data_IF_855091099554
#
_entry.id   IF_855091099554
#
_cell.length_a   1.000
_cell.length_b   1.000
_cell.length_c   1.000
_cell.angle_alpha   90.00
_cell.angle_beta   90.00
_cell.angle_gamma   90.00
#
_symmetry.space_group_name_H-M   'P 1'
#
loop_
_entity.id
_entity.type
_entity.pdbx_description
1 polymer ?
#
# COMPACT_ATOMS: atom_id res chain seq x y z
N UNK A 1 -2.09 -23.54 4.39
CA UNK A 1 -1.95 -22.52 3.37
C UNK A 1 -2.24 -21.38 4.41
N UNK A 2 -1.38 -20.32 4.58
CA UNK A 2 -1.67 -19.34 5.05
C UNK A 2 -2.88 -17.94 4.81
N UNK A 3 -3.19 -17.48 5.99
CA UNK A 3 -4.46 -16.18 6.12
C UNK A 3 -3.85 -14.90 5.32
N UNK A 4 -4.56 -14.46 3.78
CA UNK A 4 -4.35 -12.96 3.86
C UNK A 4 -4.85 -11.94 4.10
N UNK A 5 -5.06 -11.08 2.85
CA UNK A 5 -5.81 -9.45 3.64
C UNK A 5 -7.02 -9.69 3.91
N UNK A 6 -8.06 -10.06 2.67
CA UNK A 6 -9.24 -10.45 3.34
C UNK A 6 -9.44 -11.53 4.54
N UNK A 7 -8.75 -12.20 5.15
CA UNK A 7 -8.89 -13.63 5.82
C UNK A 7 -8.62 -12.62 6.97
N UNK A 8 -7.55 -11.90 7.25
CA UNK A 8 -7.03 -10.70 8.20
C UNK A 8 -8.60 -9.85 8.39
N UNK A 9 -9.18 -9.11 7.55
CA UNK A 9 -10.54 -8.38 7.75
C UNK A 9 -11.18 -9.00 8.38
N UNK A 10 -11.86 -10.05 7.78
CA UNK A 10 -12.78 -11.36 8.90
C UNK A 10 -12.65 -11.34 10.44
N UNK A 11 -11.52 -12.45 10.05
CA UNK A 11 -11.03 -13.04 11.60
C UNK A 11 -10.70 -12.27 12.44
N UNK A 12 -9.69 -11.41 12.21
CA UNK A 12 -9.56 -10.29 13.48
C UNK A 12 -11.49 -9.82 14.34
N UNK A 13 -12.15 -9.10 13.29
CA UNK A 13 -13.24 -8.86 13.79
C UNK A 13 -14.30 -9.92 14.58
N UNK A 14 -14.03 -11.09 14.06
CA UNK A 14 -14.42 -12.20 14.79
C UNK A 14 -13.86 -13.30 16.20
N UNK A 15 -12.67 -12.53 16.43
CA UNK A 15 -12.36 -12.89 17.61
C UNK A 15 -11.63 -11.70 18.71
N UNK A 16 -12.24 -10.63 18.18
CA UNK A 16 -12.30 -9.51 18.86
C UNK A 16 -13.65 -9.50 20.10
N UNK A 17 -13.52 -10.31 21.07
CA UNK A 17 -14.25 -9.83 22.31
C UNK A 17 -14.38 -8.40 23.00
N UNK A 18 -15.66 -7.42 22.17
CA UNK A 18 -15.48 -6.20 22.36
C UNK A 18 -16.11 -6.05 23.95
N UNK A 19 -16.62 -6.89 24.81
CA UNK A 19 -16.99 -6.84 25.85
C UNK A 19 -16.06 -6.97 27.13
N UNK A 20 -14.57 -7.52 26.73
CA UNK A 20 -14.15 -8.00 27.44
C UNK A 20 -12.45 -7.06 27.25
N UNK A 21 -12.55 -6.23 25.84
CA UNK A 21 -11.57 -5.70 24.92
C UNK A 21 -10.25 -6.75 24.39
N UNK A 22 -10.19 -7.97 24.07
CA UNK A 22 -9.99 -8.78 24.25
C UNK A 22 -9.33 -9.17 22.79
N UNK A 23 -8.29 -9.63 22.03
CA UNK A 23 -7.79 -9.44 21.07
C UNK A 23 -7.37 -11.55 21.00
N UNK A 24 -8.30 -12.75 21.04
CA UNK A 24 -7.86 -13.95 20.77
C UNK A 24 -7.67 -14.71 19.58
N UNK A 25 -6.37 -14.55 19.22
CA UNK A 25 -6.31 -14.80 17.63
C UNK A 25 -5.72 -16.48 18.14
N UNK A 26 -6.05 -17.42 16.71
CA UNK A 26 -5.62 -18.64 16.97
C UNK A 26 -4.00 -18.61 16.53
N UNK A 27 -3.02 -19.57 16.61
CA UNK A 27 -2.05 -19.76 16.16
C UNK A 27 -1.62 -20.12 14.79
N UNK A 28 -2.17 -19.33 13.99
CA UNK A 28 -2.07 -19.73 12.48
C UNK A 28 -0.88 -18.91 11.74
N UNK A 29 -0.41 -19.00 10.57
CA UNK A 29 0.37 -19.05 9.75
C UNK A 29 -0.41 -17.20 8.85
N UNK A 30 0.55 -16.39 9.34
CA UNK A 30 0.07 -14.77 8.94
C UNK A 30 0.89 -14.22 7.46
N UNK A 31 0.02 -14.03 6.26
CA UNK A 31 0.65 -13.27 5.45
C UNK A 31 1.17 -11.88 5.72
N UNK A 32 1.65 -10.83 4.77
CA UNK A 32 2.19 -9.63 5.11
C UNK A 32 0.63 -9.13 5.31
N UNK A 33 -0.60 -9.24 4.29
CA UNK A 33 -1.30 -8.94 3.97
C UNK A 33 -2.19 -8.73 5.50
N UNK A 34 -2.29 -9.58 5.86
CA UNK A 34 -2.84 -10.25 7.35
C UNK A 34 -2.37 -9.39 8.54
N UNK A 35 -1.18 -9.22 8.55
CA UNK A 35 0.12 -8.24 9.65
C UNK A 35 -0.67 -7.16 10.09
N UNK A 36 -0.52 -6.44 8.20
CA UNK A 36 -0.73 -4.88 8.13
C UNK A 36 -2.23 -4.92 8.84
N UNK A 37 -3.16 -5.44 8.08
CA UNK A 37 -4.69 -5.31 8.88
C UNK A 37 -4.58 -5.25 10.17
N UNK A 38 -4.20 -6.26 10.74
CA UNK A 38 -4.01 -6.89 12.24
C UNK A 38 -3.46 -5.20 12.86
N UNK A 39 -2.27 -4.82 12.24
CA UNK A 39 -1.53 -3.62 13.04
C UNK A 39 -2.27 -2.58 13.18
N UNK A 40 -3.00 -2.31 11.96
CA UNK A 40 -3.64 -1.29 11.90
C UNK A 40 -5.27 -1.12 12.75
N UNK A 41 -5.56 -2.45 12.97
CA UNK A 41 -7.01 -2.67 13.46
C UNK A 41 -6.73 -2.56 15.41
N UNK A 42 -5.33 -3.34 15.68
CA UNK A 42 -5.28 -2.77 16.98
C UNK A 42 -4.68 -1.49 17.32
N UNK A 43 -4.41 -0.89 16.40
CA UNK A 43 -3.83 0.58 16.64
C UNK A 43 -5.46 1.24 16.61
N UNK A 44 -5.86 1.36 15.84
CA UNK A 44 -7.50 1.99 15.57
C UNK A 44 -8.38 1.49 16.91
N UNK A 45 -8.45 0.26 17.29
CA UNK A 45 -9.15 -0.18 18.72
C UNK A 45 -8.10 0.21 19.50
N UNK A 46 -7.43 0.59 19.80
CA UNK A 46 -6.18 0.99 20.70
C UNK A 46 -6.35 -0.09 22.08
N UNK A 47 -5.84 -1.24 21.92
CA UNK A 47 -6.20 -2.42 22.21
C UNK A 47 -4.34 -2.86 23.10
N UNK A 48 -4.46 -2.66 24.21
CA UNK A 48 -3.12 -3.11 25.09
C UNK A 48 -2.38 -4.10 24.32
N UNK A 49 -1.06 -4.77 24.51
CA UNK A 49 -0.55 -5.67 24.47
C UNK A 49 -1.13 -6.81 25.24
N UNK A 50 -1.41 -6.23 26.67
CA UNK A 50 -1.78 -7.51 27.26
C UNK A 50 -3.31 -8.10 26.98
N UNK A 51 -3.85 -7.27 26.54
CA UNK A 51 -4.96 -7.43 25.78
C UNK A 51 -5.24 -8.77 24.72
N UNK A 52 -3.89 -8.74 24.11
CA UNK A 52 -3.75 -9.39 22.58
C UNK A 52 -3.01 -10.69 22.63
N UNK A 53 -3.81 -11.72 22.52
CA UNK A 53 -2.75 -13.06 22.03
C UNK A 53 -2.54 -13.28 20.58
N UNK A 54 -1.31 -12.80 20.29
CA UNK A 54 -0.92 -12.63 18.32
C UNK A 54 -0.70 -13.93 18.10
N UNK A 55 -0.80 -14.35 16.97
CA UNK A 55 -0.16 -15.56 16.74
C UNK A 55 0.89 -15.55 16.17
N UNK A 56 1.85 -16.66 16.66
CA UNK A 56 3.36 -16.94 16.51
C UNK A 56 4.40 -15.66 16.51
N UNK A 57 4.06 -15.04 18.14
CA UNK A 57 4.60 -14.44 19.01
C UNK A 57 5.96 -14.18 18.68
N UNK A 58 6.33 -15.55 18.78
CA UNK A 58 8.29 -15.06 18.36
C UNK A 58 8.50 -14.26 16.98
N UNK A 59 7.66 -14.86 16.07
CA UNK A 59 7.59 -14.37 14.90
C UNK A 59 7.05 -12.61 14.64
N UNK A 60 6.23 -12.67 15.02
CA UNK A 60 6.00 -10.99 15.40
C UNK A 60 6.73 -10.19 16.16
N UNK A 61 7.40 -10.54 17.32
CA UNK A 61 8.69 -10.11 17.71
C UNK A 61 9.56 -9.47 16.34
N UNK A 62 9.90 -10.59 15.95
CA UNK A 62 10.99 -10.95 15.15
C UNK A 62 10.62 -10.01 13.93
N UNK A 63 9.62 -9.73 13.36
CA UNK A 63 9.27 -8.37 12.19
C UNK A 63 8.94 -7.09 12.88
N UNK A 64 8.90 -7.26 14.39
CA UNK A 64 9.00 -5.61 15.14
C UNK A 64 7.50 -4.88 15.12
N UNK A 65 6.46 -5.94 15.34
CA UNK A 65 5.16 -5.78 15.58
C UNK A 65 4.57 -5.06 16.82
N UNK A 66 5.44 -5.37 18.03
CA UNK A 66 5.49 -4.92 18.91
C UNK A 66 5.63 -3.83 18.99
N UNK A 67 6.85 -3.53 18.18
CA UNK A 67 7.52 -2.00 18.08
C UNK A 67 6.76 -0.75 17.17
N UNK A 68 6.32 -1.66 16.11
CA UNK A 68 5.17 -0.79 15.40
C UNK A 68 3.79 -0.09 16.14
N UNK A 69 3.20 -0.82 16.71
CA UNK A 69 2.23 -0.70 17.42
C UNK A 69 2.25 -0.40 18.80
N UNK A 70 2.62 -0.61 20.13
CA UNK A 70 2.62 0.04 21.24
C UNK A 70 4.36 0.24 21.45
N UNK A 71 5.48 0.41 20.40
CA UNK A 71 6.41 1.08 20.89
C UNK A 71 7.38 0.87 21.44
N UNK A 72 7.10 -0.73 21.69
CA UNK A 72 8.37 -1.24 22.70
C UNK A 72 8.67 -2.27 21.29
N UNK A 73 10.20 -2.47 21.76
CA UNK A 73 10.48 -4.14 20.88
C UNK A 73 11.19 -4.90 21.92
N UNK A 74 9.99 -6.07 21.37
CA UNK A 74 9.83 -7.18 22.60
C UNK A 74 11.25 -8.46 22.04
N UNK A 75 12.07 -8.36 21.34
CA UNK A 75 12.75 -9.07 20.32
C UNK A 75 14.18 -8.65 21.25
N UNK A 76 14.39 -9.92 21.94
CA UNK A 76 16.13 -9.19 21.89
C UNK A 76 17.42 -9.48 21.19
N UNK A 77 17.24 -10.69 20.53
CA UNK A 77 17.96 -10.43 19.73
C UNK A 77 18.18 -9.86 18.35
N UNK A 78 19.37 -9.78 17.84
CA UNK A 78 19.70 -9.10 16.78
C UNK A 78 19.20 -10.29 15.12
N UNK A 79 18.54 -9.11 14.76
CA UNK A 79 17.95 -9.45 13.39
C UNK A 79 18.07 -9.85 11.94
N UNK A 80 18.90 -10.54 11.91
CA UNK A 80 19.89 -11.50 11.07
C UNK A 80 19.32 -11.68 9.30
N UNK A 81 17.44 -11.51 9.45
CA UNK A 81 17.11 -11.99 8.82
C UNK A 81 16.64 -10.65 8.25
N UNK A 82 16.46 -9.14 8.66
CA UNK A 82 16.16 -8.23 8.26
C UNK A 82 16.59 -7.88 7.00
N UNK A 83 16.06 -7.00 5.91
CA UNK A 83 16.56 -7.28 4.88
C UNK A 83 17.04 -8.21 3.61
N UNK A 84 16.94 -9.49 4.24
CA UNK A 84 17.18 -10.77 3.43
C UNK A 84 16.06 -11.54 3.40
N UNK A 85 14.85 -11.36 4.18
CA UNK A 85 13.74 -12.38 3.88
C UNK A 85 12.47 -11.42 4.22
N UNK A 86 12.57 -10.35 5.34
CA UNK A 86 11.75 -9.82 5.78
C UNK A 86 11.85 -7.76 6.10
N UNK A 87 11.23 -7.08 5.67
CA UNK A 87 11.62 -5.85 6.39
C UNK A 87 10.10 -6.07 7.57
N UNK A 88 11.41 -4.42 8.13
CA UNK A 88 10.19 -4.18 9.09
C UNK A 88 8.50 -4.09 9.60
N UNK A 89 7.77 -4.67 10.39
CA UNK A 89 6.45 -3.98 10.09
C UNK A 89 7.22 -2.20 10.31
N UNK A 90 6.54 -1.54 9.93
CA UNK A 90 6.79 0.22 10.13
C UNK A 90 5.41 1.06 10.21
N UNK A 91 5.30 1.65 10.89
CA UNK A 91 3.74 2.90 11.11
C UNK A 91 4.09 3.92 10.45
N UNK A 92 3.36 4.21 9.30
CA UNK A 92 3.53 5.40 9.21
C UNK A 92 2.56 6.81 9.77
N UNK A 93 3.74 6.89 10.83
CA UNK A 93 2.92 8.28 12.14
C UNK A 93 3.03 10.07 11.36
N UNK A 94 3.91 9.88 10.41
CA UNK A 94 4.38 11.72 10.51
C UNK A 94 4.84 11.79 8.82
N UNK A 95 5.52 12.70 8.30
CA UNK A 95 6.09 12.89 7.29
C UNK A 95 7.73 12.83 7.09
N UNK A 96 8.33 12.74 7.95
CA UNK A 96 9.68 12.41 8.29
C UNK A 96 9.88 10.72 8.77
N UNK A 97 8.85 10.19 9.43
CA UNK A 97 8.67 8.25 9.31
C UNK A 97 7.93 7.73 8.18
N UNK A 98 7.29 8.77 6.65
CA UNK A 98 6.65 7.89 6.09
C UNK A 98 8.23 7.58 5.19
N UNK A 99 8.82 8.85 5.04
CA UNK A 99 10.45 9.14 4.01
C UNK A 99 11.60 8.14 4.71
N UNK A 100 11.03 7.87 5.42
CA UNK A 100 12.27 6.87 6.20
C UNK A 100 11.88 5.41 6.04
N UNK A 101 10.29 5.15 6.33
CA UNK A 101 9.65 3.93 6.07
C UNK A 101 9.47 3.65 4.40
N UNK A 102 9.26 4.62 3.12
CA UNK A 102 9.52 4.09 1.82
C UNK A 102 11.31 4.11 1.82
N UNK A 103 11.82 4.34 2.36
CA UNK A 103 13.51 4.35 2.13
C UNK A 103 13.96 3.11 2.74
N UNK A 104 13.38 2.64 4.18
CA UNK A 104 13.84 1.27 4.77
C UNK A 104 13.39 0.22 3.72
N UNK A 105 11.74 0.75 3.69
CA UNK A 105 11.03 -0.51 2.91
C UNK A 105 11.18 -0.97 1.18
N UNK A 106 11.76 0.45 0.34
CA UNK A 106 12.57 0.36 -0.94
C UNK A 106 13.91 -0.36 -0.91
N UNK A 107 14.60 0.17 0.27
CA UNK A 107 16.00 -0.74 0.58
C UNK A 107 16.04 -2.08 0.89
N UNK A 108 14.83 -2.50 1.51
CA UNK A 108 14.45 -3.96 2.10
C UNK A 108 14.14 -4.65 0.68
N UNK A 109 13.08 -4.01 -0.11
CA UNK A 109 12.80 -4.78 -1.25
C UNK A 109 13.56 -5.04 -2.24
N UNK A 110 14.71 -4.27 -2.61
CA UNK A 110 16.04 -4.58 -3.38
C UNK A 110 16.84 -5.35 -3.05
N UNK A 111 17.11 -5.40 -1.51
CA UNK A 111 17.94 -6.53 -0.66
C UNK A 111 17.31 -8.01 -0.94
N UNK A 112 15.68 -8.00 -0.48
CA UNK A 112 14.80 -9.15 -1.38
C UNK A 112 15.17 -10.15 -2.05
N UNK A 113 15.23 -8.97 -3.39
CA UNK A 113 15.07 -9.41 -4.89
C UNK A 113 16.28 -9.82 -5.03
N UNK A 114 17.50 -8.75 -4.85
CA UNK A 114 18.64 -8.88 -5.46
C UNK A 114 19.57 -8.35 -4.56
N UNK A 115 20.44 -8.89 -3.89
CA UNK A 115 21.30 -8.00 -3.01
C UNK A 115 22.57 -7.62 -3.26
N UNK A 116 22.85 -8.58 -4.14
CA UNK A 116 24.29 -8.16 -4.99
C UNK A 116 24.18 -7.22 -5.81
N UNK A 117 23.07 -6.41 -6.75
CA UNK A 117 22.81 -6.02 -7.88
C UNK A 117 22.79 -4.00 -7.49
N UNK A 118 24.10 -3.37 -8.20
CA UNK A 118 24.28 -1.91 -8.20
C UNK A 118 22.58 -1.22 -9.28
N UNK A 119 22.25 -2.36 -10.48
CA UNK A 119 21.09 -1.56 -11.06
C UNK A 119 20.28 -2.93 -10.90
N UNK A 120 19.19 -2.33 -10.53
CA UNK A 120 17.91 -3.07 -10.38
C UNK A 120 16.82 -3.11 -11.39
N UNK A 121 16.13 -4.21 -11.96
CA UNK A 121 14.94 -4.46 -12.92
C UNK A 121 14.24 -3.11 -13.00
N UNK A 122 13.63 -2.99 -14.45
CA UNK A 122 12.52 -1.71 -14.38
C UNK A 122 11.47 -2.00 -13.50
N UNK A 123 10.98 -3.61 -13.14
CA UNK A 123 10.03 -3.84 -12.24
C UNK A 123 9.91 -3.55 -10.71
N UNK A 124 11.24 -3.32 -10.05
CA UNK A 124 11.70 -3.21 -9.11
C UNK A 124 11.70 -1.84 -8.85
N UNK A 125 12.01 -1.13 -9.54
CA UNK A 125 12.06 0.06 -9.61
C UNK A 125 10.45 0.88 -9.89
N UNK A 126 9.82 0.59 -10.98
CA UNK A 126 8.07 0.63 -10.57
C UNK A 126 7.83 0.69 -9.35
N UNK A 127 7.97 -0.94 -8.74
CA UNK A 127 7.36 -1.50 -7.63
C UNK A 127 7.89 -0.36 -6.58
N UNK A 128 9.11 -0.14 -6.24
CA UNK A 128 9.49 1.26 -5.37
C UNK A 128 8.81 2.29 -5.33
N UNK A 129 8.59 3.09 -6.86
CA UNK A 129 8.08 4.06 -7.08
C UNK A 129 6.34 4.32 -6.46
N UNK A 130 5.84 3.32 -7.22
CA UNK A 130 4.47 2.77 -5.93
C UNK A 130 4.58 2.70 -4.96
N UNK A 131 5.21 1.84 -4.21
CA UNK A 131 5.11 1.82 -2.18
C UNK A 131 5.09 3.07 -1.92
N UNK A 132 5.85 4.33 -2.67
CA UNK A 132 6.22 5.69 -2.09
C UNK A 132 4.85 6.29 -2.28
N UNK A 133 4.47 5.97 -3.33
CA UNK A 133 3.37 6.80 -3.92
C UNK A 133 2.00 6.64 -3.00
N UNK A 134 2.11 5.03 -2.72
CA UNK A 134 0.74 4.43 -1.58
C UNK A 134 1.07 5.06 -0.11
N UNK A 135 2.24 5.13 0.38
CA UNK A 135 2.79 5.80 2.02
C UNK A 135 1.95 7.17 1.47
N UNK A 136 2.58 7.83 0.95
CA UNK A 136 2.23 9.34 0.66
C UNK A 136 0.56 9.50 0.72
N UNK A 137 -0.27 8.69 0.28
CA UNK A 137 -1.43 8.42 0.05
C UNK A 137 -2.28 8.30 1.55
N UNK A 138 -1.24 6.94 1.93
CA UNK A 138 -2.10 6.36 3.26
C UNK A 138 -1.24 8.27 4.48
N UNK A 139 -0.62 8.72 4.34
CA UNK A 139 -0.31 9.60 5.33
C UNK A 139 -1.13 11.17 5.10
N UNK A 140 -1.25 11.39 3.52
CA UNK A 140 -2.08 13.00 3.71
C UNK A 140 -3.48 12.49 3.76
N UNK A 141 -4.19 11.18 3.88
CA UNK A 141 -5.27 11.36 4.61
C UNK A 141 -5.63 10.66 5.55
N UNK A 142 -4.68 10.69 6.53
CA UNK A 142 -4.43 9.76 7.48
C UNK A 142 -4.61 10.52 8.59
N UNK A 143 -6.02 10.42 9.25
CA UNK A 143 -6.41 10.71 10.55
C UNK A 143 -5.95 9.40 11.35
N UNK A 144 -5.70 8.12 10.59
CA UNK A 144 -5.10 7.32 11.47
C UNK A 144 -4.01 6.73 11.40
N UNK A 145 -2.99 6.11 12.05
CA UNK A 145 -1.61 5.47 11.66
C UNK A 145 -2.07 4.32 10.52
N UNK A 146 -1.44 4.50 9.09
CA UNK A 146 -0.66 3.36 8.39
C UNK A 146 0.25 2.75 8.70
N UNK A 147 0.22 1.36 8.14
CA UNK A 147 1.07 0.24 8.78
C UNK A 147 1.63 -0.65 7.09
N UNK A 148 2.93 -0.50 7.10
CA UNK A 148 3.36 -1.53 6.04
C UNK A 148 4.79 -2.25 6.48
N UNK A 149 4.50 -3.62 5.88
CA UNK A 149 5.39 -4.54 5.72
C UNK A 149 5.19 -5.40 4.53
N UNK A 150 6.63 -5.82 4.30
CA UNK A 150 6.95 -6.73 3.28
C UNK A 150 7.82 -7.81 3.54
N UNK A 151 7.47 -8.86 2.53
CA UNK A 151 8.18 -10.15 3.08
C UNK A 151 8.57 -11.20 1.65
N UNK A 152 9.23 -11.84 1.55
CA UNK A 152 9.99 -12.82 0.51
C UNK A 152 9.60 -14.24 0.99
N UNK A 153 9.08 -14.65 0.44
CA UNK A 153 8.77 -16.39 0.68
C UNK A 153 8.88 -17.29 0.06
N UNK A 154 9.05 -18.37 -0.09
CA UNK A 154 9.14 -19.60 -1.23
C UNK A 154 7.92 -20.11 -1.91
N UNK A 155 7.74 -19.56 -3.02
CA UNK A 155 6.45 -20.10 -4.17
C UNK A 155 6.01 -21.67 -3.88
N UNK A 156 4.94 -22.01 -3.10
CA UNK A 156 4.50 -23.76 -2.79
C UNK A 156 4.74 -24.47 -3.70
N UNK A 157 5.48 -25.71 -3.70
CA UNK A 157 5.63 -26.56 -4.84
C UNK A 157 6.87 -26.45 -5.73
N UNK A 158 7.58 -25.54 -5.68
CA UNK A 158 8.87 -25.41 -6.49
C UNK A 158 9.83 -25.45 -5.74
N UNK A 159 9.92 -26.05 -4.40
CA UNK A 159 11.14 -26.02 -3.72
C UNK A 159 12.10 -25.18 -3.08
N UNK A 160 11.65 -24.27 -3.14
CA UNK A 160 12.64 -22.97 -2.40
C UNK A 160 13.32 -22.45 -4.24
N UNK A 161 12.48 -22.51 -5.28
CA UNK A 161 13.70 -22.05 -6.80
C UNK A 161 13.17 -20.84 -6.73
N UNK A 162 11.31 -20.26 -6.34
CA UNK A 162 11.45 -19.41 -6.61
C UNK A 162 10.59 -18.75 -5.38
N UNK A 163 10.18 -17.62 -5.41
CA UNK A 163 9.95 -16.76 -4.52
C UNK A 163 8.87 -16.16 -4.55
N UNK A 164 8.03 -15.66 -3.88
CA UNK A 164 7.17 -14.27 -3.93
C UNK A 164 7.44 -13.07 -3.15
N UNK A 165 7.73 -11.73 -3.60
CA UNK A 165 7.56 -10.70 -3.17
C UNK A 165 5.65 -9.95 -2.75
N UNK A 166 6.15 -10.40 -1.34
CA UNK A 166 4.64 -9.80 -0.95
C UNK A 166 4.79 -8.13 -0.38
N UNK A 167 4.26 -7.21 -0.48
CA UNK A 167 3.98 -6.04 -0.07
C UNK A 167 2.49 -5.57 0.44
N UNK A 168 2.84 -5.20 2.23
CA UNK A 168 1.47 -4.82 2.16
C UNK A 168 1.05 -3.64 2.95
N UNK A 169 0.07 -3.07 2.85
CA UNK A 169 0.05 -1.46 3.43
C UNK A 169 -1.54 -1.54 3.60
N UNK A 170 -1.71 -1.22 5.39
CA UNK A 170 -3.15 -1.09 5.63
C UNK A 170 -3.62 0.01 6.78
N UNK A 171 -4.36 0.98 6.89
CA UNK A 171 -4.47 2.08 7.80
C UNK A 171 -6.16 1.06 7.96
N UNK A 172 -6.71 2.52 9.04
CA UNK A 172 -8.06 2.60 9.80
C UNK A 172 -8.60 3.96 9.21
N UNK A 173 -8.28 4.57 7.78
CA UNK A 173 -9.09 5.89 7.68
C UNK A 173 -10.65 5.83 7.30
N UNK A 174 -10.72 6.85 6.76
CA UNK A 174 -11.83 7.36 5.91
C UNK A 174 -12.11 6.44 5.00
N UNK A 175 -11.66 5.95 4.05
CA UNK A 175 -11.24 5.04 2.63
C UNK A 175 -12.02 5.66 1.66
N UNK A 176 -11.75 5.52 0.16
CA UNK A 176 -11.77 5.56 -1.12
C UNK A 176 -13.31 6.24 -1.28
N UNK A 177 -14.79 5.55 -0.75
CA UNK A 177 -15.62 6.32 -0.63
C UNK A 177 -16.13 7.47 -0.19
N UNK A 178 -15.67 7.50 1.17
CA UNK A 178 -15.74 9.01 2.03
C UNK A 178 -15.01 9.92 1.52
N UNK A 179 -14.09 9.45 1.11
CA UNK A 179 -12.44 10.87 0.48
C UNK A 179 -13.15 11.43 -0.55
N UNK A 180 -13.92 10.59 -1.81
CA UNK A 180 -14.55 11.08 -2.87
C UNK A 180 -15.63 11.77 -2.58
N UNK A 181 -16.48 11.21 -1.92
CA UNK A 181 -17.60 11.99 -1.39
C UNK A 181 -17.87 13.33 -0.70
N UNK A 182 -16.37 13.46 -0.01
CA UNK A 182 -15.93 14.53 0.60
C UNK A 182 -15.29 15.65 -0.28
N UNK A 183 -14.40 14.76 -1.29
CA UNK A 183 -14.13 15.97 -2.27
C UNK A 183 -15.35 16.01 -3.49
N UNK A 184 -16.24 16.22 -3.18
CA UNK A 184 -17.63 16.26 -4.54
C UNK A 184 -17.47 15.76 -5.76
N UNK A 185 -16.96 14.52 -5.30
CA UNK A 185 -16.62 13.44 -7.03
C UNK A 185 -18.51 13.09 -7.41
N UNK A 186 -19.07 13.68 -8.28
CA UNK A 186 -20.37 13.00 -8.88
C UNK A 186 -20.03 11.22 -9.59
N UNK A 187 -20.97 10.53 -9.20
CA UNK A 187 -21.21 9.28 -10.25
C UNK A 187 -20.86 8.12 -9.42
N UNK A 188 -20.80 8.48 -8.01
CA UNK A 188 -19.66 7.51 -7.02
C UNK A 188 -21.35 7.29 -6.00
N UNK A 189 -21.78 6.22 -5.96
CA UNK A 189 -23.01 5.68 -5.30
C UNK A 189 -22.36 4.78 -3.96
N UNK A 190 -21.64 3.49 -4.62
CA UNK A 190 -21.11 2.72 -3.35
C UNK A 190 -19.61 2.29 -3.37
N UNK A 191 -18.88 1.14 -2.44
CA UNK A 191 -17.59 1.36 -2.05
C UNK A 191 -16.43 0.54 -3.37
N UNK A 192 -17.44 -0.13 -4.61
CA UNK A 192 -16.99 -0.52 -5.71
C UNK A 192 -16.86 0.40 -6.49
N UNK A 193 -17.87 1.46 -6.83
CA UNK A 193 -17.65 2.30 -7.72
C UNK A 193 -16.39 3.55 -7.25
N UNK A 194 -16.16 3.69 -6.13
CA UNK A 194 -15.14 4.29 -5.62
C UNK A 194 -13.46 3.84 -5.72
N UNK A 195 -13.88 2.04 -5.78
CA UNK A 195 -12.88 1.19 -6.04
C UNK A 195 -12.12 1.50 -7.68
N UNK A 196 -13.59 1.76 -8.24
CA UNK A 196 -13.41 1.45 -10.06
C UNK A 196 -13.07 2.62 -10.16
N UNK A 197 -13.21 3.96 -9.79
CA UNK A 197 -12.29 5.29 -10.29
C UNK A 197 -11.02 5.54 -9.59
N UNK A 198 -11.05 5.02 -8.63
CA UNK A 198 -9.22 5.33 -8.30
C UNK A 198 -8.23 4.31 -8.61
N UNK A 199 -9.07 3.09 -9.89
CA UNK A 199 -7.68 2.27 -10.12
C UNK A 199 -7.39 3.08 -11.56
N UNK A 200 -8.63 4.27 -12.35
CA UNK A 200 -8.30 4.85 -13.65
C UNK A 200 -6.93 5.31 -13.35
N UNK A 201 -6.33 5.84 -14.51
CA UNK A 201 -5.64 6.62 -15.10
C UNK A 201 -5.72 8.35 -14.65
N UNK A 202 -5.20 9.09 -14.29
CA UNK A 202 -5.39 10.59 -14.18
C UNK A 202 -6.78 10.89 -12.68
N UNK A 203 -7.12 9.47 -12.36
CA UNK A 203 -8.06 10.05 -11.09
C UNK A 203 -6.99 10.33 -10.13
N UNK A 204 -6.87 11.36 -9.48
CA UNK A 204 -7.21 11.45 -7.91
C UNK A 204 -8.01 12.81 -7.65
N UNK A 205 -8.36 12.53 -6.33
CA UNK A 205 -9.05 13.19 -5.21
C UNK A 205 -8.07 14.35 -4.62
N UNK A 206 -6.91 14.56 -5.45
CA UNK A 206 -5.98 15.74 -5.42
C UNK A 206 -5.75 17.07 -6.27
N UNK A 207 -6.43 15.99 -7.76
CA UNK A 207 -6.98 16.90 -8.56
C UNK A 207 -7.61 18.42 -8.51
N UNK A 208 -6.78 20.03 -8.24
CA UNK A 208 -7.40 20.67 -8.09
C UNK A 208 -8.14 21.80 -8.62
N UNK A 209 -9.03 20.49 -9.35
CA UNK A 209 -10.47 21.20 -10.51
C UNK A 209 -11.12 21.67 -9.84
N UNK A 210 -11.58 21.24 -8.38
CA UNK A 210 -12.41 22.39 -7.32
C UNK A 210 -11.72 23.41 -6.32
N UNK A 211 -10.37 23.68 -6.80
CA UNK A 211 -10.37 25.14 -5.91
C UNK A 211 -9.82 25.80 -7.59
N UNK A 212 -10.75 27.00 -6.99
CA UNK A 212 -11.01 28.18 -7.80
C UNK A 212 -9.51 28.71 -7.81
N UNK A 213 -9.03 28.80 -9.25
CA UNK A 213 -7.71 29.15 -9.79
C UNK A 213 -7.59 30.83 -8.63
N UNK A 214 -8.18 31.81 -8.56
CA UNK A 214 -8.75 32.86 -8.49
C UNK A 214 -8.93 32.95 -6.98
N UNK A 215 -9.17 32.06 -6.30
CA UNK A 215 -9.38 32.07 -5.01
C UNK A 215 -8.05 32.97 -3.93
N UNK A 216 -7.88 33.28 -3.23
CA UNK A 216 -7.02 34.27 -2.62
C UNK A 216 -6.68 32.92 -1.21
N UNK A 217 -5.33 32.71 -1.47
CA UNK A 217 -4.44 31.48 -0.50
C UNK A 217 -3.99 31.82 0.60
N UNK A 218 -4.67 31.45 1.94
CA UNK A 218 -3.64 31.92 2.83
C UNK A 218 -2.60 30.59 3.58
N UNK A 219 -1.54 31.15 4.07
CA UNK A 219 -0.41 30.28 4.13
C UNK A 219 -1.21 29.32 5.36
N UNK A 220 -0.20 27.88 5.28
CA UNK A 220 -0.89 26.72 6.34
C UNK A 220 -0.80 26.97 7.50
N UNK A 221 -0.41 28.16 8.45
CA UNK A 221 0.20 28.20 9.81
C UNK A 221 -0.71 29.38 9.87
N UNK A 222 -2.00 29.93 9.40
CA UNK A 222 -2.77 31.20 9.44
C UNK A 222 -3.40 30.33 10.62
N UNK A 223 -3.79 30.88 12.24
CA UNK A 223 -4.05 30.84 13.36
C UNK A 223 -5.56 32.14 12.77
N UNK A 224 -6.20 32.59 12.25
CA UNK A 224 -7.17 33.65 12.34
C UNK A 224 -8.09 33.56 11.22
N UNK A 225 -8.96 33.92 10.97
CA UNK A 225 -10.66 34.11 10.14
C UNK A 225 -9.93 34.63 9.19
N UNK A 226 -10.55 34.30 8.34
CA UNK A 226 -10.42 35.32 7.19
C UNK A 226 -10.02 37.16 7.11
N UNK A 227 -8.80 37.57 6.33
CA UNK A 227 -8.46 38.75 6.83
C UNK A 227 -9.26 39.67 5.71
N UNK A 228 -9.92 39.12 4.77
CA UNK A 228 -10.51 39.60 3.37
C UNK A 228 -12.05 39.42 3.64
N UNK A 229 -12.62 39.57 4.82
CA UNK A 229 -14.46 39.56 4.73
C UNK A 229 -14.79 38.10 4.35
N UNK A 230 -15.94 38.15 5.37
CA UNK A 230 -16.58 36.72 5.27
C UNK A 230 -17.27 36.38 3.69
N UNK A 231 -17.36 37.36 2.67
CA UNK A 231 -17.60 37.50 1.44
C UNK A 231 -16.27 36.87 0.28
N UNK A 232 -15.18 36.82 0.38
CA UNK A 232 -13.32 36.14 -0.41
C UNK A 232 -13.55 34.95 0.19
N UNK A 233 -14.01 33.78 -0.47
CA UNK A 233 -13.82 32.41 -0.64
C UNK A 233 -11.96 32.33 0.02
N UNK A 234 -11.65 31.67 0.92
CA UNK A 234 -9.95 31.74 1.05
C UNK A 234 -9.81 30.55 1.51
N UNK A 235 -8.92 29.67 0.55
CA UNK A 235 -8.37 28.60 0.98
C UNK A 235 -7.09 27.95 2.05
N UNK A 236 -7.41 27.51 2.78
CA UNK A 236 -5.97 27.17 3.35
C UNK A 236 -5.60 26.48 2.23
N UNK A 237 -4.19 26.44 2.05
CA UNK A 237 -2.99 25.85 1.02
C UNK A 237 -2.42 24.82 2.03
N UNK A 238 -3.51 23.31 1.81
CA UNK A 238 -2.83 22.39 2.18
C UNK A 238 -1.25 22.06 1.67
N UNK A 239 -0.62 21.75 2.66
CA UNK A 239 1.09 21.47 1.82
C UNK A 239 1.01 21.08 0.61
N UNK A 240 1.43 21.67 -0.89
CA UNK A 240 2.02 21.23 -2.02
C UNK A 240 2.64 19.20 -1.43
N UNK A 241 2.14 18.03 -1.84
CA UNK A 241 2.57 17.25 -2.29
C UNK A 241 2.35 16.82 -3.38
N UNK A 242 3.99 16.83 -4.51
CA UNK A 242 3.72 17.01 -5.64
C UNK A 242 3.72 15.89 -6.46
N UNK A 243 2.97 14.61 -4.96
CA UNK A 243 2.49 13.23 -5.83
C UNK A 243 1.15 13.35 -6.77
N UNK A 244 1.25 13.24 -7.80
CA UNK A 244 -0.25 12.91 -8.78
C UNK A 244 -0.93 12.46 -8.94
N UNK A 245 -1.05 11.57 -6.96
CA UNK A 245 -1.97 10.51 -6.84
C UNK A 245 -2.50 9.79 -8.14
N UNK A 246 -1.42 8.49 -8.76
CA UNK A 246 -1.30 8.04 -9.89
C UNK A 246 -1.02 6.62 -8.83
N UNK A 247 -0.77 6.22 -7.81
CA UNK A 247 -0.40 5.28 -7.43
C UNK A 247 -1.06 4.00 -7.77
N UNK A 248 -2.40 4.07 -7.08
CA UNK A 248 -3.04 2.82 -7.44
C UNK A 248 -3.56 2.30 -9.37
N UNK A 249 -3.55 3.47 -10.03
CA UNK A 249 -3.36 3.50 -11.37
C UNK A 249 -1.52 2.33 -11.79
N UNK A 250 -0.87 2.87 -11.16
CA UNK A 250 0.32 2.34 -11.98
C UNK A 250 0.53 0.99 -10.92
N UNK A 251 0.19 0.57 -9.53
CA UNK A 251 0.09 -0.23 -9.23
C UNK A 251 -1.07 -1.57 -10.22
N UNK A 252 -2.14 -0.97 -10.81
CA UNK A 252 -2.79 -1.86 -11.51
C UNK A 252 -1.67 -2.23 -13.05
N UNK A 253 -1.03 -1.16 -13.31
CA UNK A 253 -0.19 -1.57 -14.85
C UNK A 253 0.82 -2.89 -14.33
N UNK A 254 1.58 -2.50 -13.14
CA UNK A 254 2.83 -3.53 -12.31
C UNK A 254 1.95 -5.24 -12.52
N UNK A 255 0.82 -5.04 -11.94
CA UNK A 255 -0.05 -6.05 -11.71
C UNK A 255 -0.32 -6.84 -12.99
N UNK A 256 -0.28 -6.08 -13.84
CA UNK A 256 -0.58 -6.49 -15.51
C UNK A 256 0.58 -7.08 -15.88
N UNK A 257 1.64 -6.22 -15.78
CA UNK A 257 2.70 -6.52 -16.65
C UNK A 257 3.40 -7.69 -16.12
N UNK A 258 3.54 -8.02 -14.72
CA UNK A 258 4.06 -8.61 -14.39
C UNK A 258 3.47 -9.92 -13.34
N UNK A 259 2.33 -9.89 -13.81
CA UNK A 259 1.58 -11.58 -13.71
C UNK A 259 1.75 -11.65 -12.25
N UNK A 260 1.37 -10.18 -11.29
CA UNK A 260 1.14 -10.05 -10.50
C UNK A 260 -0.41 -10.69 -9.54
N UNK A 261 -0.23 -10.66 -8.24
CA UNK A 261 -2.11 -10.46 -7.60
C UNK A 261 -1.72 -9.69 -7.14
N UNK A 262 -2.69 -8.78 -6.74
CA UNK A 262 -3.23 -7.83 -5.90
C UNK A 262 -4.89 -8.24 -5.08
N UNK A 263 -4.93 -7.68 -3.81
CA UNK A 263 -5.98 -7.17 -2.82
C UNK A 263 -6.18 -6.11 -2.36
N UNK A 264 -6.84 -5.54 -3.14
CA UNK A 264 -7.52 -4.13 -2.67
C UNK A 264 -8.76 -3.92 -1.30
N UNK A 265 -9.35 -3.38 -0.66
CA UNK A 265 -9.96 -3.58 0.36
C UNK A 265 -10.61 -2.33 0.69
N UNK A 266 -11.45 -1.73 1.10
CA UNK A 266 -11.82 -0.41 1.47
C UNK A 266 -13.57 -1.05 1.72
N UNK A 267 -14.53 0.07 2.69
CA UNK A 267 -15.64 -0.49 2.98
C UNK A 267 -16.00 -2.22 2.86
N UNK A 268 -17.29 -2.30 2.08
CA UNK A 268 -17.81 -3.75 2.18
C UNK A 268 -17.29 -3.98 1.19
N UNK A 269 -16.15 -4.04 0.71
CA UNK A 269 -15.73 -4.56 -0.97
C UNK A 269 -14.14 -4.81 -1.02
N UNK A 270 -13.90 -5.75 -1.64
CA UNK A 270 -12.27 -6.41 -1.78
C UNK A 270 -12.17 -6.16 -3.52
N UNK A 271 -11.35 -5.54 -4.26
CA UNK A 271 -10.92 -5.75 -5.13
C UNK A 271 -9.90 -6.87 -5.10
N UNK A 272 -10.09 -8.14 -5.98
CA UNK A 272 -8.76 -8.86 -6.39
C UNK A 272 -8.24 -8.72 -7.70
N UNK A 273 -6.84 -8.77 -7.84
CA UNK A 273 -6.44 -8.62 -9.47
C UNK A 273 -5.86 -9.39 -9.48
N UNK A 274 -5.47 -10.37 -10.50
CA UNK A 274 -4.34 -11.42 -11.26
C UNK A 274 -4.04 -11.25 -12.59
N UNK A 275 -2.69 -10.92 -12.72
CA UNK A 275 -2.69 -9.92 -13.62
C UNK A 275 -3.53 -8.87 -14.64
N UNK A 276 -4.31 -9.65 -15.86
CA UNK A 276 -5.44 -8.82 -16.41
C UNK A 276 -6.89 -8.91 -15.67
N UNK A 277 -7.01 -10.22 -15.29
CA UNK A 277 -8.03 -10.36 -14.38
C UNK A 277 -8.60 -9.90 -13.35
N UNK A 278 -9.62 -8.96 -13.11
CA UNK A 278 -10.56 -8.45 -12.32
C UNK A 278 -11.78 -8.85 -11.61
N UNK A 279 -11.23 -9.50 -10.39
CA UNK A 279 -12.90 -9.80 -9.64
C UNK A 279 -13.26 -9.03 -7.91
N UNK A 280 -14.38 -8.33 -7.78
CA UNK A 280 -15.22 -7.90 -6.96
C UNK A 280 -15.89 -9.11 -5.87
N UNK A 281 -15.41 -9.19 -4.38
CA UNK A 281 -16.23 -9.65 -3.33
C UNK A 281 -16.37 -8.58 -2.39
N UNK A 282 -17.29 -9.00 -1.41
CA UNK A 282 -18.08 -8.38 -0.68
C UNK A 282 -17.57 -8.93 0.66
N UNK A 283 -17.19 -7.74 1.61
CA UNK A 283 -16.77 -8.22 2.81
C UNK A 283 -17.92 -8.23 3.97
N UNK A 284 -17.89 -9.63 4.44
CA UNK A 284 -18.72 -9.93 5.51
C UNK A 284 -18.45 -8.72 6.84
N UNK A 285 -17.72 -7.81 6.82
CA UNK A 285 -17.54 -6.53 7.50
C UNK A 285 -16.71 -5.65 7.07
N UNK A 286 -17.38 -4.35 7.25
CA UNK A 286 -16.63 -3.44 6.43
C UNK A 286 -15.48 -2.95 7.45
N UNK A 287 -14.34 -2.52 5.86
CA UNK A 287 -12.95 -1.90 6.60
C UNK A 287 -12.90 -0.75 6.57
N UNK A 288 -12.84 0.00 7.55
CA UNK A 288 -12.27 1.35 7.42
C UNK A 288 -11.23 2.18 7.46
N UNK A 289 -11.04 2.52 6.25
CA UNK A 289 -9.20 2.96 5.71
C UNK A 289 -9.64 2.20 4.18
N UNK A 290 -7.67 1.76 4.06
CA UNK A 290 -7.46 1.20 3.03
C UNK A 290 -6.63 0.22 3.38
N UNK A 291 -6.61 -1.34 3.04
CA UNK A 291 -6.27 -2.17 3.07
C UNK A 291 -5.86 -3.11 2.19
N UNK A 292 -4.36 -2.83 1.48
CA UNK A 292 -3.79 -3.36 -0.08
C UNK A 292 -2.97 -4.52 0.54
N UNK A 293 -2.76 -5.52 -0.38
CA UNK A 293 -1.33 -6.67 -0.49
C UNK A 293 -1.22 -6.91 -1.83
N UNK A 294 -0.14 -6.66 -1.99
CA UNK A 294 0.10 -6.83 -3.65
C UNK A 294 1.79 -8.41 -3.73
N UNK A 295 1.35 -9.03 -4.31
CA UNK A 295 2.30 -10.07 -4.54
C UNK A 295 2.73 -10.25 -5.80
N UNK A 296 4.37 -10.50 -6.14
CA UNK A 296 4.74 -10.73 -7.48
C UNK A 296 5.93 -12.39 -7.19
N UNK A 297 6.04 -12.87 -8.26
CA UNK A 297 7.11 -13.33 -8.20
C UNK A 297 8.50 -12.98 -8.78
N UNK A 298 9.73 -12.98 -7.74
CA UNK A 298 10.83 -12.54 -8.07
C UNK A 298 11.49 -12.87 -9.92
N UNK A 299 11.56 -13.79 -10.43
CA UNK A 299 11.42 -13.64 -11.47
C UNK A 299 10.54 -12.37 -12.35
N UNK A 300 9.67 -12.63 -12.41
CA UNK A 300 8.86 -11.78 -13.16
C UNK A 300 9.06 -10.45 -13.24
N UNK A 301 9.52 -9.90 -12.05
CA UNK A 301 10.18 -8.65 -11.57
C UNK A 301 11.16 -8.49 -12.27
N UNK A 302 11.89 -9.69 -12.33
CA UNK A 302 13.38 -9.63 -13.26
C UNK A 302 13.42 -9.21 -14.94
N UNK A 303 12.36 -9.51 -15.44
CA UNK A 303 12.09 -9.36 -16.84
C UNK A 303 12.29 -7.81 -17.43
N UNK A 304 12.92 -7.21 -17.49
CA UNK A 304 13.06 -6.08 -18.50
C UNK A 304 11.69 -6.17 -19.46
N UNK A 305 10.95 -5.61 -19.20
CA UNK A 305 10.00 -5.77 -20.52
C UNK A 305 9.72 -4.83 -21.68
N UNK A 306 10.09 -3.67 -20.93
CA UNK A 306 11.00 -2.79 -22.53
C UNK A 306 11.74 -3.33 -23.67
N UNK A 307 12.41 -4.23 -23.47
CA UNK A 307 13.53 -4.80 -24.80
C UNK A 307 12.79 -5.29 -25.34
N UNK A 308 11.98 -6.00 -25.01
CA UNK A 308 11.11 -7.20 -26.24
C UNK A 308 10.41 -6.04 -26.93
N UNK A 309 9.74 -4.78 -26.88
CA UNK A 309 9.23 -3.69 -27.73
C UNK A 309 10.13 -2.88 -28.58
N UNK A 310 11.34 -2.72 -28.65
CA UNK A 310 12.38 -1.98 -29.21
C UNK A 310 13.08 -3.35 -30.53
N UNK A 311 13.28 -4.61 -30.41
CA UNK A 311 13.39 -5.57 -31.23
C UNK A 311 12.01 -5.33 -32.53
N UNK A 312 10.80 -5.21 -31.76
CA UNK A 312 9.70 -4.98 -32.51
C UNK A 312 9.16 -3.81 -32.95
N UNK A 313 9.81 -3.06 -32.82
CA UNK A 313 9.25 -1.39 -33.78
C UNK A 313 9.51 -1.34 -34.88
N UNK A 314 7.76 -1.36 -35.92
CA UNK A 314 7.70 -1.89 -37.02
C UNK A 314 8.57 -0.28 -37.59
N UNK A 315 8.74 1.07 -36.87
CA UNK A 315 9.22 2.24 -37.30
C UNK A 315 10.72 2.13 -37.31
N UNK A 316 11.41 1.33 -36.31
CA UNK A 316 12.59 1.23 -36.11
C UNK A 316 13.37 -0.02 -36.63
N UNK A 317 12.75 -0.66 -37.58
CA UNK A 317 12.97 -1.66 -38.78
C UNK A 317 12.63 -1.02 -40.40
N UNK A 318 11.84 -0.31 -40.51
CA UNK A 318 11.60 0.49 -41.53
C UNK A 318 13.04 1.69 -41.80
N UNK A 319 13.67 2.21 -40.59
CA UNK A 319 14.42 2.97 -41.02
C UNK A 319 16.14 2.43 -41.15
N UNK A 320 16.09 1.24 -40.14
CA UNK A 320 17.30 0.02 -40.68
C UNK A 320 17.20 -0.14 -41.82
N UNK A 321 15.74 -0.76 -42.35
CA UNK A 321 15.61 -0.92 -43.96
C UNK A 321 15.85 -0.26 -44.94
N UNK A 322 15.88 1.29 -44.86
CA UNK A 322 15.88 2.58 -45.16
C UNK A 322 17.74 2.77 -45.05
N UNK A 323 17.92 2.74 -44.35
CA UNK A 323 19.80 2.65 -44.55
C UNK A 323 20.17 2.07 -44.55
N UNK A 324 19.76 0.73 -45.32
CA UNK A 324 20.78 -0.12 -46.16
C UNK A 324 21.59 -0.76 -45.51
N UNK A 325 21.45 -1.71 -44.15
CA UNK A 325 22.04 -2.93 -43.55
C UNK A 325 21.13 -3.99 -44.16
N UNK A 326 22.22 -4.79 -44.72
CA UNK A 326 22.21 -6.45 -45.01
C UNK A 326 23.01 -7.11 -43.98
#
# INVERSE_FOLDING_TARGET
>A
MGFGLKDGIHRIAIFHDRGEGKLLLPNDHCHPGYIAVLAAYINHNKLSEDACNLPGAGYMNAIGLHKAVWGEDRYDQKRVNVGTNYSLVTALKNVEAVDSATSSINSCIRQLTFPERKVYPQGINDLTRVVGELHDNVWSHGRDTGFSFAQKWAVPRTGGKEHYLEFALADCGMGFFRELRRAGIKGIDNHRDAIAWCIQEGNSSKHADLIDDWAQQLPYDNMGGSVFGASVPVAVKEKDNNHQGLGLYHLMELVKTYNGELQLATGNVCLEAVGDQLSYTELHKEWSGVAISCRFKIHELAIDKDYDNEENDPQLMEIMRALGGE
#
